data_IF_189896787109
#
_entry.id   IF_189896787109
#
_cell.length_a   1.000
_cell.length_b   1.000
_cell.length_c   1.000
_cell.angle_alpha   90.00
_cell.angle_beta   90.00
_cell.angle_gamma   90.00
#
_symmetry.space_group_name_H-M   'P 1'
#
loop_
_entity.id
_entity.type
_entity.pdbx_description
1 polymer ?
#
# COMPACT_ATOMS: atom_id res chain seq x y z
N UNK A 1 -39.69 47.38 -5.33
CA UNK A 1 -38.79 46.42 -5.98
C UNK A 1 -37.83 45.56 -4.77
N UNK A 2 -37.70 44.10 -4.52
CA UNK A 2 -37.51 43.57 -3.80
C UNK A 2 -36.61 42.46 -4.54
N UNK A 3 -34.96 41.93 -4.84
CA UNK A 3 -35.02 40.71 -5.66
C UNK A 3 -35.05 39.49 -4.64
N UNK A 4 -36.07 38.72 -5.26
CA UNK A 4 -36.17 37.39 -4.77
C UNK A 4 -34.55 36.90 -5.30
N UNK A 5 -34.28 35.66 -5.15
CA UNK A 5 -33.60 34.82 -5.37
C UNK A 5 -31.72 34.73 -4.78
N UNK A 6 -32.30 34.36 -3.75
CA UNK A 6 -31.00 33.17 -2.76
C UNK A 6 -32.03 32.18 -2.30
N UNK A 7 -32.08 31.61 -3.21
CA UNK A 7 -32.78 30.02 -2.94
C UNK A 7 -32.25 28.99 -3.32
N UNK A 8 -31.17 28.72 -3.95
CA UNK A 8 -30.08 27.29 -4.50
C UNK A 8 -28.87 27.32 -3.35
N UNK A 9 -28.61 27.63 -2.57
CA UNK A 9 -27.18 26.79 -1.82
C UNK A 9 -27.23 26.32 -0.53
N UNK A 10 -28.82 25.07 -0.51
CA UNK A 10 -28.69 24.33 0.89
C UNK A 10 -29.15 22.92 0.64
N UNK A 11 -28.83 22.20 -0.60
CA UNK A 11 -29.46 20.75 -0.73
C UNK A 11 -28.14 19.60 -0.69
N UNK A 12 -26.68 20.18 -1.44
CA UNK A 12 -25.91 19.18 -2.04
C UNK A 12 -24.51 19.07 -1.25
N UNK A 13 -24.41 19.81 -0.67
CA UNK A 13 -23.01 20.18 0.53
C UNK A 13 -23.33 19.29 1.48
N UNK A 14 -24.62 18.13 2.22
CA UNK A 14 -24.33 17.80 3.18
C UNK A 14 -24.20 16.05 2.88
N UNK A 15 -24.58 16.03 1.72
CA UNK A 15 -23.89 14.27 1.60
C UNK A 15 -22.56 13.94 1.35
N UNK A 16 -21.84 14.89 0.67
CA UNK A 16 -20.67 14.57 1.18
C UNK A 16 -19.73 14.95 2.06
N UNK A 17 -20.13 15.24 3.59
CA UNK A 17 -19.51 14.99 4.22
C UNK A 17 -19.96 13.99 5.51
N UNK A 18 -20.96 13.21 5.04
CA UNK A 18 -21.42 12.41 5.87
C UNK A 18 -20.17 10.96 6.07
N UNK A 19 -19.58 10.55 4.98
CA UNK A 19 -18.63 9.59 5.42
C UNK A 19 -17.42 9.84 5.97
N UNK A 20 -17.49 11.11 6.19
CA UNK A 20 -16.03 11.97 7.18
C UNK A 20 -16.38 11.79 8.60
N UNK A 21 -17.64 12.02 8.83
CA UNK A 21 -18.13 11.55 10.54
C UNK A 21 -18.29 10.28 10.99
N UNK A 22 -18.27 9.07 10.31
CA UNK A 22 -18.32 8.07 10.77
C UNK A 22 -16.68 7.51 10.78
N UNK A 23 -15.84 8.35 10.47
CA UNK A 23 -14.58 8.66 10.56
C UNK A 23 -14.00 8.41 12.25
N UNK A 24 -14.87 9.04 13.24
CA UNK A 24 -14.34 8.50 14.58
C UNK A 24 -14.49 7.49 15.32
N UNK A 25 -12.68 7.71 15.34
CA UNK A 25 -12.23 6.50 16.26
C UNK A 25 -11.71 5.02 15.37
N UNK A 26 -13.35 4.07 15.37
CA UNK A 26 -13.27 2.58 14.91
C UNK A 26 -12.93 2.59 13.19
N UNK A 27 -13.42 4.31 12.38
CA UNK A 27 -13.31 3.90 11.01
C UNK A 27 -11.63 4.16 10.29
N UNK A 28 -10.94 4.91 11.26
CA UNK A 28 -9.95 5.31 11.12
C UNK A 28 -8.74 4.24 10.10
N UNK A 29 -9.12 3.17 11.07
CA UNK A 29 -8.06 1.81 10.98
C UNK A 29 -8.79 1.06 9.60
N UNK A 30 -10.09 1.12 9.56
CA UNK A 30 -10.42 0.50 8.34
C UNK A 30 -10.20 1.48 7.03
N UNK A 31 -9.91 2.58 7.27
CA UNK A 31 -9.82 3.88 6.34
C UNK A 31 -8.49 3.36 6.02
N UNK A 32 -7.13 3.34 6.57
CA UNK A 32 -5.81 2.71 6.40
C UNK A 32 -5.86 1.82 5.97
N UNK A 33 -6.54 0.36 6.47
CA UNK A 33 -6.43 -0.77 5.63
C UNK A 33 -6.97 -0.74 4.13
N UNK A 34 -8.10 -0.32 4.23
CA UNK A 34 -8.88 -0.17 2.83
C UNK A 34 -7.60 0.75 1.31
N UNK A 35 -7.01 1.64 1.95
CA UNK A 35 -6.45 2.49 0.95
C UNK A 35 -4.80 1.51 1.01
N UNK A 36 -4.82 0.70 1.80
CA UNK A 36 -3.76 -0.06 1.86
C UNK A 36 -3.88 -1.38 0.77
N UNK A 37 -4.96 -1.91 1.03
CA UNK A 37 -5.82 -2.96 -0.14
C UNK A 37 -5.74 -2.57 -1.17
N UNK A 38 -5.94 -1.05 -1.19
CA UNK A 38 -6.28 -0.61 -2.60
C UNK A 38 -5.03 -0.60 -3.34
N UNK A 39 -3.28 0.11 -2.61
CA UNK A 39 -2.11 0.50 -2.97
C UNK A 39 -1.88 -1.09 -3.84
N UNK A 40 -1.92 -2.38 -2.68
CA UNK A 40 -1.23 -3.57 -2.95
C UNK A 40 -2.09 -4.17 -4.15
N UNK A 41 -3.01 -3.63 -4.49
CA UNK A 41 -3.57 -4.34 -5.57
C UNK A 41 -3.53 -4.73 -6.97
N UNK A 42 -2.56 -3.03 -6.89
CA UNK A 42 -2.12 -2.98 -8.36
C UNK A 42 -0.76 -3.36 -8.43
N UNK A 43 -0.02 -3.65 -7.35
CA UNK A 43 1.49 -3.98 -7.67
C UNK A 43 1.68 -5.58 -8.04
N UNK A 44 3.12 -5.62 -8.46
CA UNK A 44 3.36 -6.91 -9.06
C UNK A 44 2.49 -7.94 -9.86
N UNK A 45 2.37 -7.06 -11.22
CA UNK A 45 1.78 -7.06 -11.88
C UNK A 45 2.71 -7.94 -13.06
N UNK A 46 1.94 -8.90 -13.82
CA UNK A 46 2.69 -9.89 -14.98
C UNK A 46 2.04 -9.09 -16.11
N UNK A 47 3.23 -9.11 -17.24
CA UNK A 47 2.65 -8.52 -18.62
C UNK A 47 3.22 -9.77 -19.66
N UNK A 48 2.25 -9.56 -20.75
CA UNK A 48 2.56 -10.26 -22.06
C UNK A 48 2.44 -9.86 -23.29
N UNK A 49 3.33 -10.12 -24.35
CA UNK A 49 3.13 -9.59 -25.34
C UNK A 49 2.69 -10.45 -26.15
N UNK A 50 2.47 -9.48 -27.75
CA UNK A 50 1.88 -10.29 -28.41
C UNK A 50 3.41 -10.51 -30.08
N UNK A 51 3.53 -11.15 -30.31
CA UNK A 51 4.72 -11.04 -31.38
C UNK A 51 3.98 -11.45 -32.84
N UNK A 52 3.41 -10.14 -33.30
CA UNK A 52 2.11 -10.88 -34.16
C UNK A 52 2.88 -10.53 -35.74
N UNK A 53 2.94 -10.85 -36.29
CA UNK A 53 3.00 -11.49 -37.81
C UNK A 53 1.92 -11.27 -38.88
N UNK A 54 2.01 -10.92 -40.27
CA UNK A 54 1.05 -11.01 -41.37
C UNK A 54 1.10 -12.53 -41.99
N UNK A 55 2.03 -13.51 -41.67
CA UNK A 55 1.73 -14.41 -42.23
C UNK A 55 3.00 -15.46 -41.40
N UNK A 56 2.44 -16.70 -41.59
CA UNK A 56 3.33 -17.91 -40.89
C UNK A 56 4.12 -19.03 -41.88
N UNK A 57 5.11 -19.41 -41.92
CA UNK A 57 5.94 -20.06 -42.65
C UNK A 57 6.01 -22.04 -41.71
N UNK A 58 5.90 -22.85 -42.66
CA UNK A 58 6.32 -24.30 -42.27
C UNK A 58 7.44 -24.40 -40.98
N UNK A 59 8.43 -23.75 -41.12
CA UNK A 59 9.48 -23.57 -39.93
C UNK A 59 9.05 -23.27 -38.80
N UNK A 60 8.53 -22.00 -38.62
CA UNK A 60 7.76 -21.11 -37.68
C UNK A 60 6.36 -22.35 -37.08
N UNK A 61 5.60 -22.69 -38.13
CA UNK A 61 4.58 -23.71 -37.57
C UNK A 61 5.57 -24.88 -36.53
N UNK A 62 6.74 -25.67 -37.11
CA UNK A 62 7.60 -26.96 -36.61
C UNK A 62 7.82 -26.43 -35.34
N UNK A 63 8.25 -25.02 -34.87
CA UNK A 63 8.87 -24.50 -33.90
C UNK A 63 8.02 -24.67 -32.66
N UNK A 64 6.75 -23.96 -33.42
CA UNK A 64 5.55 -24.05 -32.19
C UNK A 64 5.27 -25.45 -31.38
N UNK A 65 4.90 -26.66 -32.76
CA UNK A 65 4.90 -27.78 -32.47
C UNK A 65 5.86 -28.53 -31.33
N UNK A 66 6.99 -28.05 -31.75
CA UNK A 66 8.26 -28.59 -30.74
C UNK A 66 8.36 -28.12 -29.58
N UNK A 67 7.51 -27.02 -30.02
CA UNK A 67 7.32 -26.24 -28.10
C UNK A 67 6.39 -26.62 -27.92
N UNK A 68 4.92 -27.33 -27.96
CA UNK A 68 3.95 -27.98 -27.52
C UNK A 68 3.18 -26.56 -27.23
N UNK A 69 2.75 -25.67 -28.23
CA UNK A 69 2.03 -24.69 -28.00
C UNK A 69 0.75 -25.13 -28.34
N UNK A 70 -0.62 -24.53 -27.37
CA UNK A 70 -1.61 -24.40 -27.85
C UNK A 70 -1.99 -23.48 -28.45
N UNK A 71 -2.34 -24.14 -29.84
CA UNK A 71 -2.88 -23.56 -31.46
C UNK A 71 -4.18 -23.03 -31.06
N UNK A 72 -4.60 -21.79 -31.57
CA UNK A 72 -6.19 -20.79 -31.13
C UNK A 72 -6.62 -20.59 -33.37
N UNK A 73 -6.73 -21.30 -33.30
CA UNK A 73 -7.81 -20.53 -35.10
C UNK A 73 -8.74 -19.78 -34.91
N UNK A 74 -8.79 -18.47 -35.50
CA UNK A 74 -10.06 -17.67 -35.64
C UNK A 74 -10.36 -17.41 -37.11
N UNK A 75 -11.09 -18.35 -37.10
CA UNK A 75 -12.12 -18.34 -38.08
C UNK A 75 -13.35 -17.24 -38.77
N UNK A 76 -13.95 -16.99 -39.61
CA UNK A 76 -15.01 -15.63 -39.96
C UNK A 76 -15.71 -16.44 -38.70
N UNK A 77 -16.81 -17.33 -38.48
CA UNK A 77 -17.77 -17.81 -38.00
C UNK A 77 -17.23 -18.78 -36.54
N UNK A 78 -15.94 -18.84 -36.33
CA UNK A 78 -16.02 -19.69 -34.68
C UNK A 78 -14.21 -19.37 -34.35
N UNK A 79 -14.43 -19.66 -33.37
CA UNK A 79 -12.98 -19.26 -32.75
C UNK A 79 -12.63 -21.46 -32.28
N UNK A 80 -11.91 -21.73 -32.67
CA UNK A 80 -11.21 -23.21 -32.26
C UNK A 80 -10.02 -23.73 -31.69
N UNK A 81 -9.67 -24.23 -30.67
CA UNK A 81 -7.97 -24.89 -30.79
C UNK A 81 -7.99 -26.18 -31.73
N UNK A 82 -6.92 -26.47 -32.19
CA UNK A 82 -6.20 -27.07 -32.86
C UNK A 82 -5.06 -28.80 -31.87
N UNK A 83 -5.74 -29.81 -32.17
CA UNK A 83 -5.18 -31.27 -31.50
C UNK A 83 -4.68 -31.83 -32.94
N UNK A 84 -3.56 -32.60 -32.60
CA UNK A 84 -2.92 -33.05 -33.79
C UNK A 84 -2.46 -32.38 -34.78
N UNK A 85 -1.58 -31.17 -34.92
CA UNK A 85 -1.49 -30.54 -35.62
C UNK A 85 -0.20 -30.99 -36.68
N UNK A 86 -0.27 -31.17 -38.05
CA UNK A 86 0.76 -31.79 -39.20
C UNK A 86 0.68 -30.77 -40.12
N UNK A 87 1.99 -30.86 -40.91
CA UNK A 87 1.82 -30.13 -41.97
C UNK A 87 2.34 -31.06 -43.39
N UNK A 88 1.38 -31.25 -44.51
CA UNK A 88 1.57 -31.18 -45.90
C UNK A 88 1.84 -30.49 -46.79
N UNK A 89 3.07 -30.56 -46.82
CA UNK A 89 3.50 -29.38 -48.02
C UNK A 89 3.27 -27.84 -47.32
N UNK A 90 2.51 -26.70 -48.02
CA UNK A 90 2.56 -25.58 -46.80
C UNK A 90 1.04 -25.68 -46.46
N UNK A 91 0.56 -27.01 -46.34
CA UNK A 91 -1.15 -27.17 -45.74
C UNK A 91 -1.17 -27.44 -44.00
N UNK A 92 -1.41 -26.96 -42.85
CA UNK A 92 -1.85 -27.55 -41.73
C UNK A 92 -2.82 -27.81 -42.04
N UNK A 93 -2.95 -29.12 -41.37
CA UNK A 93 -3.97 -30.20 -41.07
C UNK A 93 -4.02 -30.46 -39.74
N UNK A 94 -5.02 -30.28 -38.98
CA UNK A 94 -5.68 -30.42 -37.68
C UNK A 94 -6.75 -30.71 -37.28
N UNK A 95 -7.01 -31.54 -35.75
CA UNK A 95 -8.21 -31.80 -35.73
C UNK A 95 -9.05 -30.40 -34.52
N UNK A 96 -10.20 -29.85 -34.86
CA UNK A 96 -10.33 -28.94 -34.20
C UNK A 96 -11.23 -29.19 -32.96
N UNK A 97 -11.02 -28.93 -31.80
CA UNK A 97 -11.33 -28.91 -30.83
C UNK A 97 -12.27 -27.90 -29.82
N UNK A 98 -12.71 -27.84 -28.45
CA UNK A 98 -13.05 -27.02 -28.01
C UNK A 98 -11.82 -25.97 -27.35
N UNK A 99 -12.48 -25.40 -27.12
CA UNK A 99 -11.44 -24.17 -26.12
C UNK A 99 -11.80 -24.62 -24.92
N UNK A 100 -10.57 -25.41 -24.09
CA UNK A 100 -10.76 -25.15 -22.30
C UNK A 100 -10.97 -24.09 -21.95
N UNK A 101 -11.86 -23.89 -20.64
CA UNK A 101 -11.48 -22.60 -19.80
C UNK A 101 -10.33 -21.80 -19.53
N UNK A 102 -9.69 -22.15 -19.71
CA UNK A 102 -8.16 -21.32 -19.34
C UNK A 102 -7.86 -20.78 -20.20
N UNK A 103 -8.36 -20.75 -21.70
CA UNK A 103 -7.72 -20.35 -22.99
C UNK A 103 -9.17 -19.40 -23.50
N UNK A 104 -10.20 -19.11 -23.04
CA UNK A 104 -11.38 -18.37 -23.45
C UNK A 104 -11.24 -17.12 -23.02
N UNK A 105 -9.73 -16.69 -22.14
CA UNK A 105 -9.84 -15.28 -21.23
C UNK A 105 -8.98 -14.33 -21.88
N UNK A 106 -8.27 -14.99 -23.22
CA UNK A 106 -7.75 -14.16 -24.15
C UNK A 106 -7.40 -14.26 -25.54
N UNK A 107 -8.59 -14.19 -26.11
CA UNK A 107 -9.34 -14.56 -27.53
C UNK A 107 -9.16 -13.41 -28.79
N UNK A 108 -8.91 -11.89 -27.70
CA UNK A 108 -8.61 -11.07 -28.81
C UNK A 108 -7.53 -9.75 -28.34
N UNK A 109 -6.16 -10.20 -28.30
CA UNK A 109 -5.19 -9.30 -27.37
C UNK A 109 -5.44 -7.92 -28.37
N UNK A 110 -5.75 -7.39 -29.17
CA UNK A 110 -5.46 -6.40 -30.03
C UNK A 110 -7.11 -5.98 -30.37
N UNK A 111 -7.40 -4.74 -29.92
CA UNK A 111 -8.63 -3.85 -30.01
C UNK A 111 -8.32 -2.81 -31.42
N UNK A 112 -8.61 -3.23 -32.72
CA UNK A 112 -8.37 -3.06 -33.75
C UNK A 112 -8.84 -1.46 -33.80
N UNK A 113 -9.58 -0.63 -33.04
CA UNK A 113 -9.60 0.66 -32.36
C UNK A 113 -8.64 1.17 -32.36
N UNK A 114 -7.28 0.61 -31.85
CA UNK A 114 -5.99 1.16 -31.50
C UNK A 114 -5.00 1.44 -32.53
N UNK A 115 -5.08 0.55 -33.50
CA UNK A 115 -4.35 -0.19 -34.64
C UNK A 115 -3.48 0.68 -35.62
N UNK A 116 -3.94 2.46 -35.32
CA UNK A 116 -3.39 2.87 -36.37
C UNK A 116 -2.46 3.73 -35.81
N UNK A 117 -1.67 3.38 -34.74
CA UNK A 117 -0.60 4.00 -33.83
C UNK A 117 0.54 3.30 -34.35
N UNK A 118 1.90 4.47 -34.40
CA UNK A 118 2.83 3.96 -34.39
C UNK A 118 3.72 3.10 -33.24
N UNK A 119 3.19 3.19 -32.21
CA UNK A 119 3.41 2.91 -30.68
C UNK A 119 3.56 1.30 -30.72
N UNK A 120 2.62 0.61 -31.96
CA UNK A 120 1.72 -0.96 -31.53
C UNK A 120 2.60 -2.09 -31.39
N UNK A 121 3.92 -2.01 -31.71
CA UNK A 121 4.40 -3.51 -31.79
C UNK A 121 4.81 -3.90 -30.44
N UNK A 122 4.39 -3.29 -29.52
CA UNK A 122 4.69 -3.09 -28.31
C UNK A 122 3.50 -3.16 -26.89
N UNK A 123 2.47 -3.71 -27.19
CA UNK A 123 1.27 -3.62 -26.49
C UNK A 123 1.36 -4.69 -25.31
N UNK A 124 1.33 -4.46 -23.99
CA UNK A 124 1.80 -5.37 -23.28
C UNK A 124 0.59 -5.43 -22.32
N UNK A 125 -0.02 -6.75 -21.96
CA UNK A 125 -1.42 -6.84 -21.61
C UNK A 125 -0.66 -7.43 -19.99
N UNK A 126 -1.91 -7.50 -19.43
CA UNK A 126 -1.76 -7.89 -17.66
C UNK A 126 -2.50 -8.77 -17.72
N UNK A 127 -1.86 -10.17 -17.17
CA UNK A 127 -2.35 -11.55 -16.75
C UNK A 127 -2.00 -11.64 -15.54
N UNK A 128 -3.31 -12.34 -15.13
CA UNK A 128 -2.88 -12.76 -13.39
C UNK A 128 -2.28 -13.92 -13.44
N UNK A 129 -1.72 -13.70 -12.15
CA UNK A 129 -0.71 -14.69 -11.77
C UNK A 129 -1.06 -16.43 -12.31
N UNK A 130 -2.29 -16.61 -12.06
CA UNK A 130 -3.22 -18.12 -12.16
C UNK A 130 -2.97 -18.44 -13.52
N UNK A 131 -2.84 -17.29 -14.38
CA UNK A 131 -3.01 -17.78 -15.76
C UNK A 131 -2.40 -17.71 -16.98
N UNK A 132 -0.93 -17.63 -16.12
CA UNK A 132 0.55 -17.09 -16.89
C UNK A 132 1.04 -18.03 -17.85
N UNK A 133 0.41 -19.34 -17.23
CA UNK A 133 1.10 -20.73 -18.01
C UNK A 133 0.05 -20.88 -19.13
N UNK A 134 -0.73 -20.58 -19.08
CA UNK A 134 -2.07 -20.99 -20.22
C UNK A 134 -1.61 -19.99 -21.18
N UNK A 135 -1.59 -18.45 -20.98
CA UNK A 135 -0.87 -17.46 -21.58
C UNK A 135 0.32 -17.84 -22.66
N UNK A 136 1.16 -18.24 -21.90
CA UNK A 136 2.14 -18.48 -22.36
C UNK A 136 2.44 -19.44 -23.84
N UNK A 137 1.65 -20.31 -23.65
CA UNK A 137 1.52 -21.38 -24.39
C UNK A 137 0.42 -20.76 -25.66
N UNK A 138 -0.21 -19.99 -26.03
CA UNK A 138 -1.10 -19.31 -26.89
C UNK A 138 -0.56 -19.19 -27.58
N UNK A 139 -0.87 -19.58 -29.01
CA UNK A 139 -0.60 -19.05 -30.45
C UNK A 139 -2.14 -18.90 -31.54
N UNK A 140 -2.22 -17.46 -32.11
CA UNK A 140 -3.80 -17.53 -32.24
C UNK A 140 -3.44 -17.14 -33.84
N UNK A 141 -3.88 -18.48 -34.57
CA UNK A 141 -4.08 -17.86 -36.46
C UNK A 141 -5.11 -17.04 -36.44
N UNK A 142 -5.32 -16.39 -37.42
CA UNK A 142 -6.27 -15.46 -37.74
C UNK A 142 -6.90 -15.90 -39.47
N UNK A 143 -7.56 -16.08 -39.67
CA UNK A 143 -8.15 -16.63 -41.22
C UNK A 143 -9.52 -15.83 -41.56
N UNK A 144 -9.78 -15.68 -42.63
CA UNK A 144 -11.24 -15.67 -43.20
C UNK A 144 -12.08 -16.57 -44.04
N UNK A 145 -10.99 -17.85 -43.60
CA UNK A 145 -11.95 -19.07 -44.28
C UNK A 145 -13.14 -19.59 -43.36
N UNK A 146 -14.08 -20.16 -43.38
CA UNK A 146 -15.02 -20.56 -42.55
C UNK A 146 -15.12 -22.24 -42.30
N UNK A 147 -14.96 -22.29 -41.11
CA UNK A 147 -14.91 -23.73 -41.03
C UNK A 147 -15.68 -24.79 -41.23
N UNK A 148 -15.05 -25.55 -42.43
CA UNK A 148 -15.96 -26.56 -43.08
C UNK A 148 -16.72 -27.68 -41.95
N UNK A 149 -17.84 -27.90 -42.63
CA UNK A 149 -18.44 -29.03 -41.50
C UNK A 149 -17.48 -30.59 -41.63
N UNK A 150 -16.55 -30.65 -42.31
CA UNK A 150 -15.79 -31.46 -41.87
C UNK A 150 -14.88 -31.62 -40.63
N UNK A 151 -15.15 -32.58 -39.73
CA UNK A 151 -14.15 -32.36 -38.86
C UNK A 151 -12.64 -32.50 -38.69
N UNK A 152 -12.36 -32.16 -39.92
CA UNK A 152 -10.75 -31.92 -40.20
C UNK A 152 -10.17 -30.53 -40.77
N UNK A 153 -9.41 -29.32 -40.23
CA UNK A 153 -8.68 -28.55 -40.59
C UNK A 153 -7.82 -28.76 -41.68
N UNK A 154 -7.45 -28.20 -42.89
CA UNK A 154 -6.96 -28.30 -43.59
C UNK A 154 -6.83 -27.15 -44.31
N UNK A 155 -6.09 -26.32 -44.10
CA UNK A 155 -6.07 -25.16 -44.61
C UNK A 155 -4.34 -24.54 -45.25
N UNK A 156 -4.34 -23.67 -46.46
CA UNK A 156 -2.85 -23.40 -46.98
C UNK A 156 -2.53 -22.28 -45.67
N UNK A 157 -1.41 -23.17 -45.43
CA UNK A 157 -0.49 -21.20 -44.42
C UNK A 157 -0.85 -19.99 -45.20
N UNK A 158 -1.39 -20.01 -46.18
CA UNK A 158 -1.18 -18.44 -46.51
C UNK A 158 -2.25 -17.65 -46.57
N UNK A 159 -3.64 -18.95 -46.00
CA UNK A 159 -5.14 -18.56 -46.10
C UNK A 159 -4.72 -17.61 -44.35
N UNK A 160 -4.09 -17.42 -43.97
CA UNK A 160 -3.80 -16.73 -42.44
C UNK A 160 -3.18 -15.35 -42.88
N UNK A 161 -3.92 -14.59 -42.31
CA UNK A 161 -3.32 -13.29 -42.74
C UNK A 161 -2.80 -12.00 -41.19
N UNK A 162 -2.71 -13.08 -39.68
CA UNK A 162 -2.38 -12.57 -38.69
C UNK A 162 -1.87 -14.18 -37.92
N UNK A 163 -0.85 -14.00 -37.03
CA UNK A 163 -0.35 -14.88 -36.08
C UNK A 163 0.33 -14.20 -35.18
N UNK A 164 -0.32 -14.71 -33.95
CA UNK A 164 -0.14 -13.93 -32.80
C UNK A 164 0.80 -14.84 -32.01
N UNK A 165 1.95 -15.04 -31.43
CA UNK A 165 2.51 -15.68 -30.53
C UNK A 165 2.21 -14.86 -29.32
N UNK A 166 1.91 -15.40 -27.93
CA UNK A 166 2.38 -14.76 -26.77
C UNK A 166 3.49 -14.79 -26.25
N UNK A 167 4.26 -13.61 -25.77
CA UNK A 167 5.63 -14.20 -24.96
C UNK A 167 5.49 -13.39 -23.67
N UNK A 168 6.37 -13.49 -22.82
CA UNK A 168 6.62 -12.84 -21.63
C UNK A 168 7.08 -12.06 -21.45
N UNK A 169 6.27 -10.41 -21.75
CA UNK A 169 7.26 -9.39 -21.71
C UNK A 169 7.93 -8.99 -20.24
N UNK A 170 9.08 -9.72 -20.15
CA UNK A 170 9.97 -9.34 -18.99
C UNK A 170 10.56 -7.67 -18.79
N UNK A 171 10.92 -7.02 -19.64
CA UNK A 171 11.22 -6.04 -19.54
C UNK A 171 9.93 -5.19 -18.65
N UNK A 172 8.67 -5.10 -19.21
CA UNK A 172 7.57 -3.87 -18.50
C UNK A 172 7.48 -4.95 -17.06
N UNK A 173 7.31 -6.34 -16.97
CA UNK A 173 6.88 -7.09 -15.66
C UNK A 173 8.37 -6.42 -14.77
N UNK A 174 9.38 -6.42 -15.51
CA UNK A 174 10.47 -6.38 -14.18
C UNK A 174 10.53 -4.53 -13.65
N UNK A 175 10.17 -3.61 -14.67
CA UNK A 175 9.80 -2.24 -14.11
C UNK A 175 8.26 -2.05 -13.01
N UNK A 176 7.72 -3.16 -13.55
CA UNK A 176 6.32 -2.59 -13.18
C UNK A 176 6.72 -2.81 -11.47
N UNK A 177 7.48 -4.41 -11.39
CA UNK A 177 7.91 -4.87 -10.13
C UNK A 177 8.61 -3.73 -9.45
N UNK A 178 10.10 -3.36 -9.89
CA UNK A 178 10.55 -2.38 -9.52
C UNK A 178 9.92 -1.05 -8.70
N UNK A 179 9.34 -0.38 -9.43
CA UNK A 179 7.89 0.54 -9.44
C UNK A 179 6.94 0.11 -7.88
N UNK A 180 6.54 -0.98 -7.85
CA UNK A 180 6.09 -1.38 -6.96
C UNK A 180 6.55 -1.79 -5.54
N UNK A 181 8.13 -2.06 -5.58
CA UNK A 181 9.02 -2.08 -4.28
C UNK A 181 8.94 -0.60 -3.89
N UNK A 182 9.43 0.60 -4.64
CA UNK A 182 9.90 1.69 -4.23
C UNK A 182 8.44 2.35 -4.14
N UNK A 183 7.20 2.30 -4.69
CA UNK A 183 5.78 2.41 -4.26
C UNK A 183 5.53 2.12 -2.72
N UNK A 184 5.26 0.44 -2.49
CA UNK A 184 5.49 -0.24 -1.17
C UNK A 184 6.15 0.50 -0.08
N UNK A 185 7.58 0.68 -0.27
CA UNK A 185 8.89 1.20 0.92
C UNK A 185 8.10 2.49 0.65
N UNK A 186 8.21 3.93 -0.27
CA UNK A 186 7.78 4.81 0.19
C UNK A 186 6.78 5.40 0.57
N UNK A 187 5.53 4.37 0.26
CA UNK A 187 4.21 4.37 1.14
C UNK A 187 4.52 4.14 2.98
N UNK A 188 4.58 2.99 2.92
CA UNK A 188 4.85 2.22 4.33
C UNK A 188 5.96 3.10 5.28
N UNK A 189 7.10 4.00 5.16
CA UNK A 189 7.62 4.89 5.67
C UNK A 189 7.01 6.26 5.59
N UNK A 190 5.48 6.94 4.95
CA UNK A 190 5.16 7.68 5.25
C UNK A 190 3.96 7.25 6.15
N UNK A 191 3.48 6.43 5.95
CA UNK A 191 2.66 5.77 7.24
C UNK A 191 3.06 5.68 8.35
N UNK A 192 3.73 5.25 8.60
CA UNK A 192 5.41 5.26 10.15
C UNK A 192 5.75 6.45 10.53
N UNK A 193 6.17 7.09 10.02
CA UNK A 193 6.30 8.46 10.02
C UNK A 193 5.43 9.60 10.58
N UNK A 194 4.47 9.47 9.42
CA UNK A 194 3.06 9.79 10.27
C UNK A 194 2.27 9.38 11.77
N UNK A 195 1.90 8.15 11.94
CA UNK A 195 1.99 7.92 12.72
C UNK A 195 2.80 8.41 14.45
N UNK A 196 3.87 8.06 13.85
CA UNK A 196 5.03 8.59 14.75
C UNK A 196 4.96 10.24 15.52
N UNK A 197 4.57 10.75 14.43
CA UNK A 197 4.59 11.99 14.21
C UNK A 197 3.31 12.63 15.46
N UNK A 198 2.01 11.21 15.17
CA UNK A 198 1.11 11.96 15.85
C UNK A 198 1.09 11.25 17.74
N UNK A 199 2.19 10.50 18.03
CA UNK A 199 2.07 9.95 19.13
C UNK A 199 3.10 10.42 19.72
N UNK A 200 3.69 11.83 19.78
CA UNK A 200 4.28 13.21 20.87
C UNK A 200 3.12 13.07 21.85
N UNK A 201 3.79 12.38 23.13
CA UNK A 201 2.64 12.98 24.45
C UNK A 201 3.18 13.81 25.05
N UNK A 202 1.94 14.77 24.96
CA UNK A 202 1.81 16.40 25.67
C UNK A 202 1.86 16.01 27.33
N UNK A 203 2.86 15.47 28.02
CA UNK A 203 3.06 15.04 29.44
C UNK A 203 2.94 16.59 30.03
N UNK A 204 2.17 16.94 31.05
CA UNK A 204 2.25 18.34 31.98
C UNK A 204 3.94 18.43 32.42
N UNK A 205 4.05 19.80 31.91
CA UNK A 205 5.41 20.23 32.39
C UNK A 205 5.75 20.67 33.73
N UNK A 206 6.62 20.77 34.37
CA UNK A 206 6.67 21.76 35.67
C UNK A 206 7.72 22.30 35.98
N UNK A 207 7.84 23.79 35.99
CA UNK A 207 8.34 24.73 36.14
C UNK A 207 8.44 25.50 37.49
N UNK A 208 9.38 26.34 37.43
CA UNK A 208 9.93 26.56 38.80
C UNK A 208 10.42 28.18 38.54
N UNK A 209 10.05 28.66 39.26
CA UNK A 209 10.41 30.79 39.19
C UNK A 209 11.84 31.13 40.11
N UNK A 210 12.58 31.00 39.41
CA UNK A 210 13.84 31.41 40.38
C UNK A 210 13.72 32.95 39.52
N UNK A 211 13.78 33.75 40.56
CA UNK A 211 14.09 35.53 40.48
C UNK A 211 13.34 36.22 39.00
N UNK A 212 12.27 35.72 38.41
CA UNK A 212 11.48 35.99 37.75
C UNK A 212 11.36 35.31 36.41
N UNK A 213 12.30 34.04 36.35
CA UNK A 213 12.29 33.17 35.20
C UNK A 213 12.19 32.11 35.48
N UNK A 214 11.41 31.37 34.99
CA UNK A 214 10.60 29.87 35.10
C UNK A 214 11.31 29.10 34.57
N UNK A 215 11.54 27.62 35.02
CA UNK A 215 12.56 26.85 34.46
C UNK A 215 12.06 25.94 34.47
N UNK A 216 12.41 24.84 33.48
CA UNK A 216 11.55 23.57 33.31
C UNK A 216 12.32 22.79 34.48
N UNK A 217 12.14 21.84 35.10
CA UNK A 217 11.99 20.90 35.88
C UNK A 217 12.07 19.83 35.50
N UNK A 218 10.58 19.12 35.13
CA UNK A 218 10.56 17.84 34.42
C UNK A 218 9.12 17.87 33.96
N UNK A 219 8.70 16.89 33.18
CA UNK A 219 7.53 16.20 32.43
C UNK A 219 6.78 15.51 33.95
N UNK A 220 5.77 15.21 34.29
CA UNK A 220 4.96 14.58 35.09
C UNK A 220 3.40 14.01 34.57
N UNK A 221 3.47 12.65 35.15
CA UNK A 221 2.22 12.23 34.89
C UNK A 221 2.54 11.54 33.31
N UNK A 222 3.68 11.56 32.52
CA UNK A 222 4.00 10.62 31.71
C UNK A 222 3.11 9.31 31.24
N UNK A 223 2.37 9.07 30.22
CA UNK A 223 1.57 8.19 29.78
C UNK A 223 0.11 7.99 30.72
N UNK A 224 0.27 8.91 31.38
CA UNK A 224 -1.29 8.58 32.60
C UNK A 224 -2.67 9.38 31.91
N UNK A 225 -2.75 8.83 30.70
CA UNK A 225 -3.54 9.66 29.39
C UNK A 225 -5.28 8.88 29.89
N UNK A 226 -5.53 8.17 30.86
CA UNK A 226 -6.73 7.47 31.48
C UNK A 226 -6.94 7.60 33.15
N UNK A 227 -7.76 7.70 33.47
CA UNK A 227 -7.91 7.66 34.89
C UNK A 227 -7.80 6.26 35.42
N UNK A 228 -8.21 5.47 35.10
CA UNK A 228 -7.39 4.12 35.59
C UNK A 228 -6.17 3.92 35.69
N UNK A 229 -4.97 5.45 34.92
CA UNK A 229 -3.46 5.40 35.08
C UNK A 229 -3.24 6.36 36.28
N UNK A 230 -4.39 6.83 36.89
CA UNK A 230 -4.08 7.60 37.70
C UNK A 230 -2.84 7.68 38.46
N UNK A 231 -1.74 8.18 39.15
CA UNK A 231 -0.42 8.09 40.13
C UNK A 231 -0.21 9.07 40.33
N UNK A 232 0.68 9.20 41.37
CA UNK A 232 1.00 9.88 42.13
C UNK A 232 2.94 10.18 41.70
N UNK A 233 3.32 10.81 40.99
CA UNK A 233 4.90 11.53 40.48
C UNK A 233 4.98 12.23 41.54
N UNK A 234 6.68 11.90 41.76
CA UNK A 234 7.47 12.80 42.98
C UNK A 234 8.25 13.33 42.23
N UNK A 235 8.62 14.55 42.00
CA UNK A 235 9.31 15.45 41.48
C UNK A 235 10.62 15.97 42.46
N UNK A 236 11.61 15.77 42.65
CA UNK A 236 12.67 16.60 43.07
C UNK A 236 13.06 17.94 42.41
N UNK A 237 12.84 18.96 43.37
CA UNK A 237 12.98 20.74 42.77
C UNK A 237 14.18 21.05 43.61
N UNK A 238 15.51 20.52 42.47
CA UNK A 238 16.82 20.57 43.08
C UNK A 238 16.88 22.28 42.93
N UNK A 239 17.89 23.40 43.74
CA UNK A 239 18.33 24.51 43.24
C UNK A 239 17.03 25.38 43.51
N UNK A 240 15.51 25.20 43.79
CA UNK A 240 14.67 26.06 44.05
C UNK A 240 15.52 27.10 45.83
N UNK A 241 15.08 28.64 44.92
CA UNK A 241 15.12 29.67 45.63
C UNK A 241 13.63 30.26 46.13
N UNK A 242 13.29 30.73 47.55
CA UNK A 242 11.95 31.31 47.43
C UNK A 242 12.15 32.64 47.39
N UNK A 243 10.81 33.15 46.61
CA UNK A 243 11.17 34.37 46.21
C UNK A 243 9.86 35.46 46.90
N UNK A 244 10.36 35.95 47.94
CA UNK A 244 8.91 36.85 48.67
C UNK A 244 8.51 35.60 49.43
N UNK A 245 9.81 34.72 50.13
CA UNK A 245 9.36 33.78 51.20
C UNK A 245 8.39 32.82 50.48
N UNK A 246 8.21 32.83 49.48
CA UNK A 246 7.54 31.89 48.81
C UNK A 246 7.75 30.70 47.51
N UNK A 247 7.42 29.65 47.35
CA UNK A 247 7.98 28.74 46.61
C UNK A 247 7.21 29.05 45.29
N UNK A 248 7.55 29.17 44.16
CA UNK A 248 6.20 29.74 42.63
C UNK A 248 6.37 28.47 41.55
N UNK A 249 5.44 27.45 41.65
CA UNK A 249 5.69 26.15 41.07
C UNK A 249 4.81 26.48 39.92
N UNK A 250 4.73 26.06 38.42
CA UNK A 250 3.73 26.47 37.69
C UNK A 250 4.06 24.60 36.84
N UNK A 251 2.69 24.59 37.24
CA UNK A 251 1.88 23.13 36.22
C UNK A 251 1.41 23.65 34.73
N UNK A 252 1.91 23.12 33.52
CA UNK A 252 1.16 23.76 32.15
C UNK A 252 1.47 22.75 31.19
N UNK A 253 0.48 22.66 30.83
CA UNK A 253 0.61 21.65 29.39
C UNK A 253 1.34 22.26 28.57
N UNK A 254 2.02 21.14 27.37
CA UNK A 254 2.63 21.89 26.02
C UNK A 254 1.72 22.24 24.89
N UNK A 255 0.43 22.02 25.12
CA UNK A 255 -1.01 21.82 24.41
C UNK A 255 -2.15 22.41 25.31
N UNK A 256 -2.64 22.77 24.31
CA UNK A 256 -4.49 23.18 24.62
C UNK A 256 -5.12 22.05 25.21
N UNK A 257 -4.36 20.71 26.28
CA UNK A 257 -5.15 19.84 26.36
C UNK A 257 -6.22 20.33 28.01
N UNK A 258 -6.93 19.15 28.19
CA UNK A 258 -7.66 19.52 29.87
C UNK A 258 -6.72 18.87 30.41
N UNK A 259 -6.44 18.91 31.88
CA UNK A 259 -5.51 18.19 32.61
C UNK A 259 -6.76 18.21 33.85
N UNK A 260 -6.74 17.29 34.74
CA UNK A 260 -6.95 16.94 35.85
C UNK A 260 -6.43 16.77 37.03
N UNK A 261 -5.84 17.18 38.04
CA UNK A 261 -4.88 17.11 38.66
C UNK A 261 -5.89 17.11 39.92
N UNK A 262 -5.52 15.94 40.72
CA UNK A 262 -6.80 15.84 42.02
C UNK A 262 -5.78 16.19 43.47
N UNK A 263 -4.30 16.35 43.53
CA UNK A 263 -3.54 16.95 44.39
C UNK A 263 -1.88 17.84 43.90
N UNK A 264 -1.96 18.40 44.40
CA UNK A 264 -0.39 19.15 44.62
C UNK A 264 0.05 19.28 45.66
N UNK A 265 1.39 18.61 46.26
CA UNK A 265 2.00 19.23 47.71
C UNK A 265 3.63 19.29 47.50
N UNK A 266 3.89 19.87 48.50
CA UNK A 266 5.16 20.26 48.32
C UNK A 266 6.07 19.50 49.49
N UNK A 267 6.75 18.76 49.20
CA UNK A 267 7.49 18.07 50.55
C UNK A 267 8.86 18.88 50.80
N UNK A 268 9.18 19.04 51.93
CA UNK A 268 10.37 19.57 52.41
C UNK A 268 11.04 17.90 53.30
N UNK A 269 12.21 17.78 52.71
CA UNK A 269 13.05 16.75 53.46
C UNK A 269 14.06 17.21 53.72
N UNK A 270 14.55 17.09 55.43
CA UNK A 270 15.71 17.69 55.60
C UNK A 270 16.94 16.58 55.57
N UNK A 271 18.03 16.57 55.11
CA UNK A 271 19.15 15.98 54.92
C UNK A 271 20.67 16.17 55.01
N UNK A 272 21.68 15.38 55.47
CA UNK A 272 22.73 15.95 55.04
C UNK A 272 23.03 16.50 54.02
N UNK A 273 24.61 17.52 53.62
CA UNK A 273 24.41 18.48 53.07
C UNK A 273 25.32 17.50 51.72
N UNK A 274 25.94 16.77 52.32
CA UNK A 274 26.34 15.02 51.09
C UNK A 274 25.58 14.60 50.88
N UNK A 275 24.41 14.50 51.22
CA UNK A 275 23.30 13.44 50.79
C UNK A 275 22.70 14.35 49.72
N UNK A 276 21.97 13.31 48.92
CA UNK A 276 20.91 13.59 47.74
C UNK A 276 19.54 12.83 48.08
N UNK A 277 18.33 13.04 48.14
CA UNK A 277 17.18 12.26 48.20
C UNK A 277 16.39 12.15 46.66
N UNK A 278 15.96 11.35 47.04
CA UNK A 278 15.14 10.67 45.74
C UNK A 278 13.61 9.65 46.95
N UNK A 279 12.53 10.14 45.97
CA UNK A 279 11.02 9.12 46.89
C UNK A 279 10.74 8.00 45.51
N UNK A 280 10.74 6.83 45.99
CA UNK A 280 9.90 6.11 45.45
C UNK A 280 8.71 6.27 44.78
N UNK A 281 8.30 5.67 44.31
CA UNK A 281 6.44 5.51 43.53
C UNK A 281 5.63 5.38 44.99
N UNK A 282 6.01 4.80 45.98
CA UNK A 282 5.11 5.10 47.42
C UNK A 282 5.28 6.54 47.95
N UNK A 283 6.33 7.32 47.67
CA UNK A 283 6.51 8.57 48.70
C UNK A 283 7.50 8.04 49.73
N UNK A 284 8.04 7.14 49.64
CA UNK A 284 9.64 6.24 50.66
C UNK A 284 10.71 7.04 49.79
N UNK A 285 11.35 8.01 50.89
CA UNK A 285 12.88 8.83 50.55
C UNK A 285 13.60 7.68 50.85
N UNK A 286 14.37 8.01 50.16
CA UNK A 286 16.01 7.12 49.83
C UNK A 286 16.82 8.06 49.54
N UNK A 287 18.15 8.00 50.43
CA UNK A 287 19.42 8.83 50.28
C UNK A 287 20.26 8.56 49.89
N UNK A 288 20.54 9.37 48.86
CA UNK A 288 21.98 8.52 48.19
C UNK A 288 22.91 9.44 47.96
N UNK A 289 24.76 9.17 47.88
CA UNK A 289 25.68 9.56 47.42
C UNK A 289 26.23 8.75 46.42
N UNK A 290 27.17 9.70 46.15
CA UNK A 290 28.38 9.36 44.74
C UNK A 290 27.65 8.19 44.09
N UNK A 291 26.81 8.59 42.75
CA UNK A 291 26.59 7.89 42.10
C UNK A 291 27.24 6.67 41.45
N UNK A 292 27.56 5.42 41.28
CA UNK A 292 28.15 5.24 39.85
C UNK A 292 27.33 5.43 38.74
N UNK A 293 28.36 6.03 37.33
CA UNK A 293 27.86 5.73 36.30
C UNK A 293 27.37 3.95 35.64
N UNK A 294 26.63 3.56 34.71
CA UNK A 294 26.34 2.19 34.30
C UNK A 294 27.78 1.90 33.46
N UNK A 295 28.47 0.91 33.43
CA UNK A 295 29.19 0.85 32.96
C UNK A 295 29.30 0.37 31.32
N UNK A 296 28.07 -0.33 31.15
CA UNK A 296 27.82 -0.81 30.14
C UNK A 296 26.33 -0.74 30.00
N UNK A 297 25.25 -0.52 28.76
CA UNK A 297 24.69 -0.86 28.27
C UNK A 297 24.49 -2.46 27.54
N UNK A 298 23.51 -2.86 28.06
CA UNK A 298 22.83 -4.20 27.38
C UNK A 298 21.98 -3.88 26.51
N UNK A 299 22.12 -4.25 25.31
CA UNK A 299 20.93 -4.27 23.98
C UNK A 299 20.85 -5.77 23.98
#
# INVERSE_FOLDING_TARGET
MKPFINKLADSSAQYLLKPFWLLRNKGRHITLLVIAAIVLSGCFQHYFKTNSRQSIDAATVQRLMSANKYVIIHFKDRIVALNGIALNGDNLIAEPIELTPEHKKQLNPVNEKIANSWLNSKVSHRVKKVDKEAVLMEVHLYTEEILAQKNTVNLPLSSFYRTDVYEFDKDVTTSNHIFSIIGVTLGSLAVIGGIAFLITCNCPQVYVNNQGQYEFKSGVYSGAVYSSLERTDYLPLEGIKPVNDKYQVQIHNAKDEKQFINQVQLLKVFHNKDQKVLLDRHGKAITYQSPLAPKSAIY
#
